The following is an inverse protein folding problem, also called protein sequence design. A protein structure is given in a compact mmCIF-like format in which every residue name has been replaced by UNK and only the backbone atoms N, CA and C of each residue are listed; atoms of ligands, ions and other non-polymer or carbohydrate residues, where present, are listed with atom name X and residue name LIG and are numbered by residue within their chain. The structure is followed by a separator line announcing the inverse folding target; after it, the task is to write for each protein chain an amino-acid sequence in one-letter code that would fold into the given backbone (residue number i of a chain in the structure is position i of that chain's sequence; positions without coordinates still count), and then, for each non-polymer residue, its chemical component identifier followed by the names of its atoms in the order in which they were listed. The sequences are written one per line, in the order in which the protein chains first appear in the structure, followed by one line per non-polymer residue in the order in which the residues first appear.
data_IF_239024994687
#
_entry.id   IF_239024994687
#
_cell.length_a   1.000
_cell.length_b   1.000
_cell.length_c   1.000
_cell.angle_alpha   90.00
_cell.angle_beta   90.00
_cell.angle_gamma   90.00
#
_symmetry.space_group_name_H-M   'P 1'
#
loop_
_entity.id
_entity.type
_entity.pdbx_description
1 polymer ?
#
# COMPACT_ATOMS: atom_id res chain seq x y z
N UNK A 1 18.74 -19.58 8.50
CA UNK A 1 17.74 -20.65 7.75
C UNK A 1 18.54 -20.04 6.14
N UNK A 2 18.36 -19.10 5.85
CA UNK A 2 18.33 -18.61 4.41
C UNK A 2 20.15 -18.56 3.39
N UNK A 3 20.79 -19.44 4.26
CA UNK A 3 22.46 -19.28 3.94
C UNK A 3 22.75 -20.87 3.90
N UNK A 4 21.77 -21.53 3.92
CA UNK A 4 22.21 -22.78 3.69
C UNK A 4 21.37 -23.60 2.24
N UNK A 5 22.06 -24.09 1.66
CA UNK A 5 22.18 -24.67 0.14
C UNK A 5 21.26 -26.16 0.54
N UNK A 6 19.88 -26.01 0.15
CA UNK A 6 18.66 -27.22 0.67
C UNK A 6 19.03 -28.50 -0.24
N UNK A 7 19.04 -29.80 0.14
CA UNK A 7 18.67 -30.84 -1.00
C UNK A 7 17.59 -30.38 -1.50
N UNK A 8 16.77 -30.93 -0.60
CA UNK A 8 15.13 -31.00 -1.20
C UNK A 8 14.45 -29.69 -0.76
N UNK A 9 13.33 -29.67 -1.57
CA UNK A 9 12.04 -28.50 -1.36
C UNK A 9 11.87 -28.47 0.23
N UNK A 10 11.98 -27.24 0.98
CA UNK A 10 11.31 -27.20 2.07
C UNK A 10 9.52 -26.54 1.83
N UNK A 11 8.69 -26.65 2.49
CA UNK A 11 7.44 -26.19 2.36
C UNK A 11 7.51 -25.24 3.86
N UNK A 12 6.59 -24.33 3.29
CA UNK A 12 6.86 -23.05 4.52
C UNK A 12 5.27 -22.36 4.36
N UNK A 13 4.27 -22.73 5.65
CA UNK A 13 2.79 -22.23 5.03
C UNK A 13 2.76 -21.17 6.49
N UNK A 14 2.16 -19.87 6.19
CA UNK A 14 1.97 -19.19 7.07
C UNK A 14 0.47 -19.00 7.11
N UNK A 15 0.82 -19.17 8.31
CA UNK A 15 -1.46 -19.58 8.39
C UNK A 15 -1.60 -18.43 9.52
N UNK A 16 -2.37 -17.72 9.07
CA UNK A 16 -3.38 -16.93 10.18
C UNK A 16 -4.84 -17.49 9.97
N UNK A 17 -5.79 -17.14 11.13
CA UNK A 17 -6.51 -17.29 10.98
C UNK A 17 -7.55 -15.41 11.09
N UNK A 18 -8.53 -15.10 10.51
CA UNK A 18 -9.53 -14.54 10.21
C UNK A 18 -11.12 -14.46 10.62
N UNK A 19 -11.50 -13.90 10.80
CA UNK A 19 -13.27 -13.52 10.65
C UNK A 19 -13.89 -12.84 9.52
N UNK A 20 -15.34 -13.35 9.24
CA UNK A 20 -15.83 -11.98 8.13
C UNK A 20 -15.41 -10.64 7.97
N UNK A 21 -15.99 -9.93 9.53
CA UNK A 21 -15.90 -8.74 9.28
C UNK A 21 -14.42 -7.67 9.58
N UNK A 22 -13.28 -8.77 10.20
CA UNK A 22 -12.08 -8.42 10.67
C UNK A 22 -10.99 -8.21 9.61
N UNK A 23 -10.24 -6.69 9.53
CA UNK A 23 -9.59 -6.39 8.41
C UNK A 23 -8.30 -7.34 9.18
N UNK A 24 -7.19 -7.78 8.92
CA UNK A 24 -5.91 -7.81 8.63
C UNK A 24 -5.02 -7.43 7.90
N UNK A 25 -4.24 -6.62 7.18
CA UNK A 25 -3.90 -6.30 6.28
C UNK A 25 -2.22 -6.35 6.03
N UNK A 26 -2.04 -6.76 7.41
CA UNK A 26 -0.37 -7.05 8.04
C UNK A 26 -0.08 -8.84 7.64
N UNK A 27 -1.39 -9.42 7.73
CA UNK A 27 -1.24 -10.83 7.04
C UNK A 27 -1.01 -10.62 5.76
N UNK A 28 -1.69 -10.05 4.75
CA UNK A 28 -2.47 -10.10 3.62
C UNK A 28 -1.11 -9.53 2.73
N UNK A 29 -0.26 -8.37 3.40
CA UNK A 29 1.37 -8.08 3.32
C UNK A 29 2.01 -9.32 3.19
N UNK A 30 2.07 -10.47 3.64
CA UNK A 30 2.79 -11.69 3.46
C UNK A 30 3.07 -12.12 2.18
N UNK A 31 1.67 -12.04 1.80
CA UNK A 31 1.60 -12.33 0.20
C UNK A 31 2.51 -12.02 -0.79
N UNK A 32 3.20 -10.61 -0.59
CA UNK A 32 4.28 -10.16 -1.85
C UNK A 32 5.57 -10.63 -0.96
N UNK A 33 5.88 -10.85 0.25
CA UNK A 33 7.44 -11.10 0.44
C UNK A 33 7.48 -12.37 0.08
N UNK A 34 6.43 -13.39 0.46
CA UNK A 34 6.46 -15.05 0.30
C UNK A 34 6.38 -15.44 -1.14
N UNK A 35 5.87 -14.61 -2.09
CA UNK A 35 6.66 -14.70 -3.92
C UNK A 35 8.04 -14.44 -4.07
N UNK A 36 8.24 -12.99 -3.38
CA UNK A 36 9.61 -12.78 -3.60
C UNK A 36 10.87 -13.92 -2.88
N UNK A 37 10.32 -14.29 -1.66
CA UNK A 37 11.26 -15.27 -1.24
C UNK A 37 10.90 -16.44 -1.61
N UNK A 38 10.15 -16.72 -2.72
CA UNK A 38 10.27 -18.47 -3.42
C UNK A 38 10.83 -17.67 -4.41
N UNK A 39 10.77 -16.88 -5.25
CA UNK A 39 11.50 -16.04 -6.24
C UNK A 39 12.77 -16.43 -6.34
N UNK A 40 13.79 -15.60 -5.02
CA UNK A 40 14.99 -16.03 -4.33
C UNK A 40 15.50 -17.28 -4.11
N UNK A 41 14.82 -18.02 -3.57
CA UNK A 41 14.34 -19.30 -3.02
C UNK A 41 14.08 -20.21 -3.97
N UNK A 42 14.35 -20.79 -4.89
CA UNK A 42 12.74 -21.85 -5.47
C UNK A 42 12.76 -23.25 -4.84
N UNK A 43 13.85 -23.61 -3.84
CA UNK A 43 13.17 -24.51 -2.97
C UNK A 43 12.47 -24.52 -1.38
N UNK A 44 12.26 -22.98 -1.63
CA UNK A 44 11.59 -22.53 -0.44
C UNK A 44 10.25 -22.97 -1.21
N UNK A 45 9.13 -23.57 -1.26
CA UNK A 45 7.86 -23.99 -1.24
C UNK A 45 7.18 -23.55 -0.39
N UNK A 46 6.74 -22.16 -0.81
CA UNK A 46 5.89 -20.99 0.12
C UNK A 46 4.31 -20.77 0.18
N UNK A 47 3.62 -20.64 0.66
CA UNK A 47 2.11 -20.57 0.82
C UNK A 47 1.59 -19.79 1.87
N UNK A 48 0.72 -18.61 1.66
CA UNK A 48 -0.25 -17.96 2.64
C UNK A 48 -1.30 -18.62 3.03
N UNK A 49 -1.74 -19.22 4.10
CA UNK A 49 -2.81 -19.64 4.29
C UNK A 49 -3.57 -19.08 5.21
N UNK A 50 -4.94 -18.04 4.70
CA UNK A 50 -5.97 -18.05 5.60
C UNK A 50 -7.13 -18.59 5.80
N UNK A 51 -7.43 -18.93 7.22
CA UNK A 51 -8.72 -19.91 7.72
C UNK A 51 -9.54 -18.80 7.93
N UNK A 52 -10.84 -18.29 7.24
CA UNK A 52 -11.73 -17.36 7.87
C UNK A 52 -12.60 -18.30 8.65
N UNK A 53 -13.00 -17.88 9.89
CA UNK A 53 -13.93 -18.85 10.68
C UNK A 53 -14.25 -18.38 12.39
N UNK A 54 -15.50 -17.98 12.16
CA UNK A 54 -16.19 -17.17 13.93
C UNK A 54 -15.50 -17.92 14.77
N UNK A 55 -15.29 -19.56 14.87
CA UNK A 55 -15.27 -20.19 16.06
C UNK A 55 -14.36 -21.54 15.15
N UNK A 56 -12.96 -20.95 15.62
CA UNK A 56 -11.58 -21.85 14.81
C UNK A 56 -11.99 -23.49 15.79
N UNK A 57 -12.31 -24.79 15.18
CA UNK A 57 -11.90 -25.52 15.81
C UNK A 57 -10.57 -26.29 14.94
N UNK A 58 -10.02 -27.19 16.45
CA UNK A 58 -7.99 -27.37 16.00
C UNK A 58 -8.21 -28.63 14.88
N UNK A 59 -9.12 -29.58 15.07
CA UNK A 59 -9.58 -30.58 14.32
C UNK A 59 -9.31 -30.21 12.84
N UNK A 60 -10.30 -29.32 12.69
CA UNK A 60 -11.00 -29.06 11.27
C UNK A 60 -9.27 -28.00 11.09
N UNK A 61 -8.48 -27.40 11.26
CA UNK A 61 -7.28 -26.10 10.86
C UNK A 61 -6.37 -27.23 10.51
N UNK A 62 -6.33 -28.49 11.62
CA UNK A 62 -5.18 -29.51 11.31
C UNK A 62 -5.82 -30.20 10.11
N UNK A 63 -6.91 -30.42 9.64
CA UNK A 63 -6.95 -31.01 8.39
C UNK A 63 -6.91 -30.31 7.38
N UNK A 64 -6.78 -28.68 7.70
CA UNK A 64 -6.90 -28.13 6.15
C UNK A 64 -5.56 -27.61 5.85
N UNK A 65 -4.40 -27.84 7.59
CA UNK A 65 -2.77 -27.75 7.05
C UNK A 65 -2.30 -28.80 6.10
N UNK A 66 -2.57 -29.89 6.50
CA UNK A 66 -2.52 -31.69 6.27
C UNK A 66 -2.58 -31.21 4.65
N UNK A 67 -3.58 -30.83 4.16
CA UNK A 67 -4.21 -31.01 2.86
C UNK A 67 -3.27 -30.13 2.31
N UNK A 68 -2.97 -28.86 2.64
CA UNK A 68 -2.13 -27.36 1.71
C UNK A 68 -0.66 -28.04 2.07
N UNK A 69 0.02 -28.71 3.23
CA UNK A 69 1.37 -29.33 3.03
C UNK A 69 1.35 -30.70 1.80
N UNK A 70 0.08 -31.57 1.64
CA UNK A 70 0.46 -32.77 0.89
C UNK A 70 -0.19 -32.00 -0.75
N UNK A 71 -0.32 -31.12 -0.91
CA UNK A 71 -0.32 -30.28 -2.22
C UNK A 71 1.02 -29.51 -2.67
N UNK A 72 1.19 -30.04 -3.93
CA UNK A 72 2.81 -29.75 -4.03
C UNK A 72 2.71 -28.53 -5.64
N UNK A 73 1.51 -28.45 -5.68
CA UNK A 73 1.50 -26.91 -6.81
C UNK A 73 2.11 -25.38 -6.05
N UNK A 74 3.04 -25.47 -6.85
CA UNK A 74 3.66 -24.12 -6.41
C UNK A 74 3.30 -22.75 -7.09
N UNK A 75 2.27 -23.10 -7.70
CA UNK A 75 1.61 -21.72 -8.35
C UNK A 75 0.31 -20.82 -7.01
N UNK A 76 -0.66 -21.90 -6.60
CA UNK A 76 -0.93 -21.94 -5.74
C UNK A 76 -0.98 -21.00 -4.00
N UNK A 77 -0.21 -20.06 -4.10
CA UNK A 77 0.70 -19.43 -3.44
C UNK A 77 -0.01 -18.52 -2.12
N UNK A 78 -1.38 -18.22 -2.29
CA UNK A 78 -2.02 -17.27 -1.82
C UNK A 78 -3.46 -18.16 -2.05
N UNK A 79 -3.57 -18.74 -0.28
CA UNK A 79 -5.32 -19.78 -0.31
C UNK A 79 -5.68 -19.36 0.81
N UNK A 80 -7.50 -19.21 1.08
CA UNK A 80 -8.18 -18.78 1.91
C UNK A 80 -9.16 -20.12 1.87
N UNK A 81 -9.51 -20.10 3.21
CA UNK A 81 -10.70 -21.34 3.20
C UNK A 81 -11.73 -20.43 4.24
N UNK A 82 -12.87 -20.81 3.68
CA UNK A 82 -13.82 -19.71 4.20
C UNK A 82 -15.28 -20.98 4.57
N UNK A 83 -14.93 -21.59 5.78
CA UNK A 83 -16.15 -22.72 5.62
C UNK A 83 -15.27 -23.72 5.16
N UNK A 84 -16.47 -24.85 3.91
CA UNK A 84 -15.62 -26.10 3.56
C UNK A 84 -15.09 -25.38 2.39
N UNK A 85 -14.63 -23.93 1.63
CA UNK A 85 -14.96 -23.69 0.57
C UNK A 85 -12.96 -23.26 0.16
N UNK A 86 -12.65 -24.01 -0.47
CA UNK A 86 -11.16 -23.05 -0.77
C UNK A 86 -11.20 -22.29 -2.33
N UNK A 87 -10.44 -21.09 -1.68
CA UNK A 87 -10.11 -20.03 -2.39
C UNK A 87 -8.90 -20.00 -2.91
N UNK A 88 -8.61 -19.31 -4.32
CA UNK A 88 -7.04 -19.26 -4.13
C UNK A 88 -7.19 -17.82 -5.07
N UNK A 89 -6.28 -16.87 -4.80
CA UNK A 89 -5.95 -15.93 -5.21
C UNK A 89 -5.69 -15.57 -7.12
N UNK A 90 -6.36 -15.06 -8.13
CA UNK A 90 -6.11 -15.30 -9.09
C UNK A 90 -6.25 -13.47 -9.65
N UNK A 91 -5.56 -13.22 -10.43
CA UNK A 91 -5.54 -11.99 -11.55
C UNK A 91 -6.42 -12.19 -12.44
N UNK A 92 -7.32 -11.26 -12.48
CA UNK A 92 -8.51 -11.44 -13.81
C UNK A 92 -8.26 -9.72 -13.69
N UNK A 93 -7.94 -9.45 -15.32
CA UNK A 93 -8.47 -8.74 -16.22
C UNK A 93 -9.94 -7.79 -16.08
N UNK A 94 -10.21 -6.52 -16.09
CA UNK A 94 -11.59 -5.91 -15.89
C UNK A 94 -12.00 -5.48 -17.08
N UNK A 95 -12.94 -5.80 -17.61
CA UNK A 95 -13.42 -5.13 -18.87
C UNK A 95 -13.77 -3.64 -18.60
N UNK A 96 -13.96 -2.78 -18.94
CA UNK A 96 -13.96 -1.42 -18.46
C UNK A 96 -15.61 -0.99 -20.39
N UNK A 97 -15.71 -2.04 -20.68
CA UNK A 97 -16.96 -1.58 -22.03
C UNK A 97 -18.51 -2.17 -21.45
N UNK A 98 -18.42 -3.34 -20.74
CA UNK A 98 -19.95 -3.67 -20.79
C UNK A 98 -20.15 -3.92 -19.03
N UNK A 99 -19.48 -3.79 -17.95
CA UNK A 99 -19.60 -4.12 -16.76
C UNK A 99 -18.24 -3.23 -15.55
N UNK A 100 -18.54 -1.73 -16.17
CA UNK A 100 -18.23 -0.85 -15.73
C UNK A 100 -18.71 -0.47 -14.47
N UNK A 101 -18.19 -0.57 -13.27
CA UNK A 101 -18.96 -0.81 -11.83
C UNK A 101 -19.59 0.89 -12.00
N UNK A 102 -20.53 0.93 -11.12
CA UNK A 102 -21.07 2.18 -11.61
C UNK A 102 -20.15 3.15 -10.41
N UNK A 103 -19.83 2.92 -9.78
CA UNK A 103 -18.57 3.53 -8.87
C UNK A 103 -17.23 4.29 -10.13
N UNK A 104 -17.06 3.96 -11.18
CA UNK A 104 -16.12 4.89 -12.44
C UNK A 104 -17.21 5.47 -12.85
N UNK A 105 -18.15 5.66 -13.43
CA UNK A 105 -19.06 6.50 -14.08
C UNK A 105 -19.79 7.83 -13.31
N UNK A 106 -18.89 7.55 -12.07
CA UNK A 106 -19.61 8.93 -10.84
C UNK A 106 -17.99 9.54 -11.31
N UNK A 107 -16.72 9.21 -11.63
CA UNK A 107 -15.92 10.02 -11.92
C UNK A 107 -14.88 10.60 -10.24
N UNK A 108 -13.38 10.29 -10.76
CA UNK A 108 -13.49 10.90 -8.95
C UNK A 108 -13.47 12.25 -9.31
N UNK A 109 -14.09 12.67 -8.00
CA UNK A 109 -14.19 13.87 -7.73
C UNK A 109 -13.19 15.20 -7.64
N UNK A 110 -12.12 15.35 -8.80
CA UNK A 110 -11.35 16.42 -8.63
C UNK A 110 -11.87 17.43 -8.74
N UNK A 111 -11.59 18.99 -8.16
CA UNK A 111 -12.24 19.54 -7.82
C UNK A 111 -11.57 20.70 -8.48
N UNK A 112 -11.80 21.94 -9.10
CA UNK A 112 -11.42 22.89 -9.20
C UNK A 112 -11.02 23.82 -8.24
N UNK A 113 -9.81 23.78 -7.80
CA UNK A 113 -9.33 24.45 -6.73
C UNK A 113 -9.31 23.74 -5.19
N UNK A 114 -9.37 22.37 -5.58
CA UNK A 114 -9.53 21.72 -4.43
C UNK A 114 -7.98 21.45 -3.33
N UNK A 115 -8.64 21.15 -3.03
CA UNK A 115 -7.17 20.59 -1.29
C UNK A 115 -6.46 19.29 -1.31
N UNK A 116 -5.15 19.02 -1.95
CA UNK A 116 -4.82 18.20 -1.98
C UNK A 116 -3.57 17.95 -1.22
N UNK A 117 -3.43 16.81 -0.27
CA UNK A 117 -1.94 16.44 0.36
C UNK A 117 -1.35 15.49 -0.75
N UNK A 118 -0.42 16.26 -0.85
CA UNK A 118 0.45 14.67 -1.67
C UNK A 118 2.35 14.84 -1.26
N UNK A 119 2.21 12.99 -0.09
CA UNK A 119 3.24 12.74 0.01
C UNK A 119 4.35 12.46 -0.57
N UNK A 120 5.40 12.43 -0.37
CA UNK A 120 6.12 12.01 -1.41
C UNK A 120 6.26 12.93 -2.62
N UNK A 121 5.62 14.22 -2.17
CA UNK A 121 4.94 15.00 -3.10
C UNK A 121 6.21 15.88 -3.99
N UNK A 122 7.57 16.10 -3.36
CA UNK A 122 8.27 16.58 -4.27
C UNK A 122 9.58 15.70 -5.00
N UNK A 123 9.11 14.26 -4.87
CA UNK A 123 9.26 13.11 -5.83
C UNK A 123 8.98 13.00 -6.75
N UNK A 124 9.89 12.40 -8.02
CA UNK A 124 9.23 11.49 -9.36
C UNK A 124 7.77 12.02 -9.39
N UNK A 125 7.01 10.87 -8.93
CA UNK A 125 5.60 10.69 -9.38
C UNK A 125 4.63 11.90 -8.57
N UNK A 126 4.87 12.20 -7.26
CA UNK A 126 4.63 13.08 -6.72
C UNK A 126 4.45 14.47 -7.37
N UNK A 127 5.69 14.77 -8.13
CA UNK A 127 5.53 15.66 -8.81
C UNK A 127 4.98 16.10 -10.18
N UNK A 128 4.92 14.81 -10.81
CA UNK A 128 4.00 14.33 -11.84
C UNK A 128 2.24 14.98 -11.55
N UNK A 129 2.15 14.02 -10.72
CA UNK A 129 -0.07 14.40 -10.20
C UNK A 129 0.71 16.02 -9.82
N UNK A 130 1.27 16.27 -8.97
CA UNK A 130 0.80 17.84 -8.17
C UNK A 130 1.13 18.92 -9.89
N UNK A 131 1.95 18.48 -11.04
CA UNK A 131 1.55 19.40 -12.48
C UNK A 131 0.50 19.26 -12.92
N UNK A 132 -0.28 18.10 -12.82
CA UNK A 132 -1.48 17.51 -13.49
C UNK A 132 -2.25 18.08 -12.55
N UNK A 133 -2.44 18.16 -11.32
CA UNK A 133 -3.26 19.23 -10.55
C UNK A 133 -3.40 20.44 -10.52
N UNK A 134 -2.27 20.85 -10.72
CA UNK A 134 -2.47 22.55 -10.82
C UNK A 134 -2.71 23.14 -11.91
N UNK A 135 -2.34 22.34 -13.55
CA UNK A 135 -2.37 22.69 -14.79
C UNK A 135 -3.37 22.79 -14.87
N UNK A 136 -4.64 21.40 -14.48
CA UNK A 136 -6.03 21.23 -15.00
C UNK A 136 -7.18 21.72 -13.90
N UNK A 137 -6.81 22.11 -13.09
CA UNK A 137 -7.84 22.16 -11.89
C UNK A 137 -7.00 23.53 -10.93
N UNK A 138 -5.93 23.89 -11.38
CA UNK A 138 -5.48 25.07 -10.29
C UNK A 138 -5.54 25.11 -8.64
N UNK A 139 -5.39 23.68 -8.69
CA UNK A 139 -5.52 23.24 -6.88
C UNK A 139 -4.60 24.00 -5.83
N UNK A 140 -5.25 23.96 -4.91
CA UNK A 140 -4.39 24.11 -3.37
C UNK A 140 -3.34 22.94 -2.90
N UNK A 141 -2.28 22.84 -3.01
CA UNK A 141 -1.66 21.74 -2.76
C UNK A 141 -0.43 21.80 -1.60
N UNK A 142 -0.69 20.90 -0.89
CA UNK A 142 0.27 20.76 0.24
C UNK A 142 1.65 19.53 -0.15
N UNK A 143 2.32 19.94 -0.76
CA UNK A 143 3.97 18.77 -0.83
C UNK A 143 4.30 18.29 -0.11
N UNK A 144 5.06 17.60 0.35
CA UNK A 144 5.13 16.60 2.26
C UNK A 144 6.92 15.56 1.34
N UNK A 145 7.61 15.57 2.15
CA UNK A 145 8.74 15.02 1.97
C UNK A 145 9.56 15.26 3.56
N UNK A 146 10.46 14.04 4.10
CA UNK A 146 11.23 14.31 4.94
C UNK A 146 12.33 15.23 4.67
N UNK A 147 12.97 15.66 3.20
CA UNK A 147 14.23 16.16 2.64
C UNK A 147 13.74 17.73 2.92
N UNK A 148 14.36 19.15 3.12
CA UNK A 148 14.58 20.10 2.77
C UNK A 148 14.46 20.38 1.34
N UNK A 149 13.53 21.25 0.77
CA UNK A 149 13.34 21.86 -0.80
C UNK A 149 14.81 22.49 -1.33
N UNK A 150 14.86 21.54 -2.38
CA UNK A 150 15.99 21.69 -3.04
C UNK A 150 16.23 22.88 -4.23
N UNK A 151 17.05 24.08 -4.16
CA UNK A 151 16.42 25.12 -5.12
C UNK A 151 15.87 24.65 -6.31
N UNK A 152 16.70 23.44 -7.36
CA UNK A 152 15.46 23.33 -8.47
C UNK A 152 14.30 22.86 -7.86
N UNK A 153 13.93 21.90 -7.01
CA UNK A 153 12.21 21.98 -6.34
C UNK A 153 11.90 22.93 -6.40
N UNK A 154 12.59 24.02 -5.72
CA UNK A 154 11.66 25.14 -5.33
C UNK A 154 10.96 25.99 -6.96
N UNK A 155 12.04 25.96 -8.03
CA UNK A 155 11.72 26.18 -8.97
C UNK A 155 10.59 25.67 -9.84
N UNK A 156 10.49 24.07 -9.82
CA UNK A 156 9.48 23.44 -10.18
C UNK A 156 8.01 23.74 -9.39
N UNK A 157 8.00 23.78 -8.08
CA UNK A 157 6.77 24.67 -7.66
C UNK A 157 6.33 25.76 -7.98
N UNK A 158 7.61 26.88 -8.25
CA UNK A 158 6.86 28.29 -8.91
C UNK A 158 6.41 28.08 -10.41
N UNK A 159 6.58 27.30 -11.19
CA UNK A 159 5.90 26.65 -12.00
C UNK A 159 4.76 26.19 -11.61
N UNK A 160 4.41 25.57 -11.09
CA UNK A 160 3.01 25.23 -10.67
C UNK A 160 2.02 26.29 -10.58
N UNK A 161 2.90 27.59 -9.43
CA UNK A 161 2.40 28.30 -8.98
C UNK A 161 2.03 29.51 -10.06
N UNK A 162 2.79 29.53 -11.46
CA UNK A 162 1.90 29.89 -12.60
C UNK A 162 1.52 30.04 -12.80
N UNK A 163 1.17 28.70 -13.17
CA UNK A 163 -0.55 28.20 -13.64
C UNK A 163 -1.41 28.07 -13.02
N UNK A 164 -1.67 29.00 -11.56
CA UNK A 164 -2.90 29.26 -10.74
C UNK A 164 -3.07 28.54 -9.86
N UNK A 165 -2.06 27.14 -9.33
CA UNK A 165 -2.22 26.63 -8.20
C UNK A 165 -1.69 27.33 -6.93
N UNK A 166 -2.11 26.88 -5.75
CA UNK A 166 -1.54 27.67 -4.63
C UNK A 166 -0.77 26.21 -4.16
N UNK A 167 0.60 26.72 -3.94
CA UNK A 167 1.35 25.15 -4.01
C UNK A 167 2.46 25.52 -2.64
N UNK A 168 2.63 24.53 -1.35
CA UNK A 168 3.49 24.75 -0.68
C UNK A 168 4.01 23.60 0.30
N UNK A 169 5.38 23.53 0.28
CA UNK A 169 5.86 22.51 0.23
C UNK A 169 6.09 22.04 2.40
N UNK A 170 6.14 21.60 2.67
CA UNK A 170 6.16 20.89 4.04
C UNK A 170 7.06 20.05 4.59
N UNK A 171 8.27 20.21 5.70
CA UNK A 171 9.13 19.11 5.78
C UNK A 171 8.86 17.99 6.98
N UNK A 172 8.08 17.02 6.34
CA UNK A 172 7.37 15.90 7.75
C UNK A 172 8.03 14.52 7.25
N UNK A 173 7.94 13.89 8.29
CA UNK A 173 8.21 12.27 8.26
C UNK A 173 6.49 11.79 8.84
N UNK A 174 6.16 11.23 7.49
CA UNK A 174 4.68 10.77 7.49
C UNK A 174 4.79 9.76 8.77
N UNK A 175 5.79 8.75 8.30
CA UNK A 175 5.89 7.46 9.64
C UNK A 175 5.87 8.04 11.03
N UNK A 176 5.85 9.33 11.29
CA UNK A 176 6.31 9.76 12.58
C UNK A 176 4.93 10.46 12.91
N UNK A 177 3.82 10.22 14.10
CA UNK A 177 2.29 9.84 14.23
C UNK A 177 2.53 11.68 14.15
N UNK A 178 3.57 12.57 15.13
CA UNK A 178 3.17 13.68 15.82
C UNK A 178 3.62 14.86 14.56
N UNK A 179 4.22 14.23 13.78
CA UNK A 179 4.91 14.83 12.14
C UNK A 179 3.70 14.94 11.15
N UNK A 180 2.94 13.94 10.90
CA UNK A 180 1.64 13.68 10.52
C UNK A 180 0.94 14.48 10.64
N UNK A 181 0.53 14.30 12.31
CA UNK A 181 -0.57 15.51 13.13
C UNK A 181 -0.28 17.42 12.61
N UNK A 182 0.26 17.34 12.96
CA UNK A 182 0.99 19.11 12.41
C UNK A 182 1.06 19.42 11.03
N UNK A 183 1.43 17.79 9.94
CA UNK A 183 1.23 18.35 8.59
C UNK A 183 -0.22 18.32 8.09
N UNK A 184 -1.37 17.78 8.78
CA UNK A 184 -2.66 18.06 8.46
C UNK A 184 -2.85 19.29 9.42
N UNK A 185 -3.28 19.81 10.32
CA UNK A 185 -3.39 21.14 11.05
C UNK A 185 -2.84 21.93 10.38
N UNK A 186 -1.46 22.23 9.12
CA UNK A 186 -0.86 22.87 9.11
C UNK A 186 -1.51 23.06 7.21
N UNK A 187 -1.75 21.80 6.59
CA UNK A 187 -2.73 22.03 5.48
C UNK A 187 -4.16 22.55 5.64
N UNK A 188 -4.63 22.25 7.19
CA UNK A 188 -6.02 23.00 7.55
C UNK A 188 -6.11 24.25 7.63
N UNK A 189 -5.06 24.74 8.10
CA UNK A 189 -4.39 26.43 8.91
C UNK A 189 -4.54 27.00 7.28
N UNK A 190 -3.76 26.52 6.38
CA UNK A 190 -3.56 27.16 5.17
C UNK A 190 -4.98 27.38 3.62
N UNK A 191 -5.76 26.29 4.37
CA UNK A 191 -6.58 26.13 3.20
C UNK A 191 -8.21 25.57 3.66
N UNK A 192 -8.50 25.24 5.33
CA UNK A 192 -9.54 24.82 5.83
C UNK A 192 -10.05 23.54 5.63
N UNK A 193 -9.76 22.72 4.14
CA UNK A 193 -10.27 21.94 4.50
C UNK A 193 -9.04 20.71 3.60
N UNK A 194 -9.38 19.27 3.58
CA UNK A 194 -8.65 18.07 2.53
C UNK A 194 -9.60 17.81 2.25
N UNK A 195 -9.40 17.52 0.73
CA UNK A 195 -10.35 17.02 -0.52
C UNK A 195 -9.93 15.52 -0.26
N UNK A 196 -8.64 15.68 -0.77
CA UNK A 196 -7.97 14.26 -1.10
C UNK A 196 -6.64 14.02 -0.76
N UNK A 197 -6.25 12.80 -0.53
CA UNK A 197 -4.56 12.31 -0.56
C UNK A 197 -3.95 11.00 -1.52
N UNK A 198 -2.59 11.58 -1.66
CA UNK A 198 -1.86 11.28 -2.63
C UNK A 198 -0.39 10.60 -1.89
N UNK A 199 -0.62 9.40 -1.41
CA UNK A 199 0.59 8.45 -0.68
C UNK A 199 1.36 7.87 -1.68
N UNK A 200 2.18 8.91 -2.03
CA UNK A 200 3.34 8.49 -3.02
C UNK A 200 4.84 8.62 -2.52
N UNK A 201 4.75 8.93 -0.88
CA UNK A 201 6.21 8.46 0.08
C UNK A 201 6.46 6.83 -0.44
N UNK A 202 7.80 6.86 -0.53
CA UNK A 202 8.77 5.85 -0.45
C UNK A 202 9.83 5.75 -0.96
N UNK A 203 10.60 4.82 0.15
CA UNK A 203 12.30 4.74 -0.84
C UNK A 203 12.43 3.65 -0.97
N UNK A 204 13.14 3.42 -1.82
CA UNK A 204 13.95 1.99 -2.34
C UNK A 204 15.34 1.76 -1.76
N UNK A 205 15.53 0.20 -1.15
CA UNK A 205 16.65 -0.08 -0.34
C UNK A 205 16.55 -1.55 -1.25
N UNK A 206 16.86 -1.54 -2.24
CA UNK A 206 16.85 -3.01 -2.65
C UNK A 206 17.67 -3.82 -2.45
N UNK A 207 17.79 -5.48 -1.93
CA UNK A 207 18.65 -6.13 -1.44
C UNK A 207 17.59 -7.31 -1.28
N UNK A 208 18.59 -8.49 -2.09
CA UNK A 208 17.99 -9.81 -1.65
C UNK A 208 17.49 -10.69 0.01
N UNK A 209 16.87 -11.28 0.33
CA UNK A 209 16.21 -10.87 1.79
C UNK A 209 17.17 -11.53 2.55
N UNK A 210 17.35 -12.82 1.96
CA UNK A 210 18.75 -12.77 2.25
C UNK A 210 20.07 -11.79 3.47
N UNK A 211 19.97 -10.81 2.62
CA UNK A 211 21.45 -9.38 2.83
C UNK A 211 20.63 -8.26 3.15
N UNK A 212 19.10 -8.20 2.96
CA UNK A 212 18.42 -7.28 4.05
C UNK A 212 18.47 -7.64 5.80
N UNK A 213 19.31 -5.60 6.29
CA UNK A 213 19.34 -5.27 7.46
C UNK A 213 17.85 -4.78 8.10
N UNK A 214 17.63 -5.31 9.27
CA UNK A 214 16.59 -5.07 10.10
C UNK A 214 16.61 -2.97 9.74
N UNK A 215 17.21 -2.48 9.71
CA UNK A 215 17.46 -0.69 9.61
C UNK A 215 16.91 -0.38 8.19
N UNK A 216 17.63 -1.11 7.15
CA UNK A 216 16.79 -1.20 5.81
C UNK A 216 15.45 -1.53 5.76
N UNK A 217 14.81 -2.85 6.39
CA UNK A 217 13.35 -3.58 6.11
C UNK A 217 12.77 -1.85 7.28
N UNK A 218 13.13 -1.03 7.96
CA UNK A 218 12.43 -0.56 8.74
C UNK A 218 12.24 0.86 7.90
N UNK A 219 13.51 0.97 7.45
CA UNK A 219 13.53 2.34 6.25
C UNK A 219 12.70 2.31 5.54
N UNK A 220 12.45 0.97 5.01
CA UNK A 220 11.36 0.71 3.48
C UNK A 220 9.82 0.62 4.29
N UNK A 221 9.37 0.40 5.30
CA UNK A 221 8.36 0.34 5.81
C UNK A 221 7.77 1.15 6.19
N UNK A 222 8.64 2.11 7.27
CA UNK A 222 8.02 3.39 7.38
C UNK A 222 6.86 4.31 6.71
N UNK A 223 7.59 4.95 5.87
CA UNK A 223 6.45 5.59 4.80
C UNK A 223 5.53 4.77 4.68
N UNK A 224 5.22 3.93 3.80
CA UNK A 224 4.42 3.03 3.25
C UNK A 224 3.19 2.33 4.33
N UNK A 225 3.71 2.05 5.66
CA UNK A 225 3.13 1.05 6.48
C UNK A 225 2.55 2.21 7.97
N UNK A 226 3.56 2.74 8.54
CA UNK A 226 3.45 3.23 9.61
C UNK A 226 2.65 4.56 8.89
N UNK A 227 3.58 5.14 8.00
CA UNK A 227 2.90 6.71 7.36
C UNK A 227 1.62 6.63 6.83
N UNK A 228 0.83 5.43 6.39
CA UNK A 228 -0.66 5.10 5.56
C UNK A 228 -1.43 4.89 7.19
N UNK A 229 -1.17 4.34 7.98
CA UNK A 229 -1.80 3.96 9.12
C UNK A 229 -2.22 5.71 10.27
N UNK A 230 -1.23 6.41 10.07
CA UNK A 230 -0.94 8.13 10.62
C UNK A 230 -1.76 8.50 9.78
N UNK A 231 -1.62 8.45 8.44
CA UNK A 231 -2.56 9.26 7.44
C UNK A 231 -3.88 8.88 8.03
N UNK A 232 -4.07 7.81 8.04
CA UNK A 232 -5.77 7.54 7.95
C UNK A 232 -6.22 7.59 9.49
N UNK A 233 -5.20 8.09 10.42
CA UNK A 233 -5.73 8.17 11.72
C UNK A 233 -5.98 9.46 11.57
N UNK A 234 -5.17 10.26 11.21
CA UNK A 234 -5.10 11.96 11.64
C UNK A 234 -6.06 12.62 10.45
N UNK A 235 -6.70 11.98 9.32
CA UNK A 235 -7.56 12.33 8.64
C UNK A 235 -8.87 11.46 9.01
N UNK A 236 -8.88 10.81 9.53
CA UNK A 236 -10.02 9.56 9.93
C UNK A 236 -11.59 11.02 10.07
N UNK A 237 -11.39 12.11 10.63
CA UNK A 237 -12.57 12.95 10.68
C UNK A 237 -13.00 13.99 9.35
N UNK A 238 -11.66 13.89 7.95
CA UNK A 238 -11.59 14.60 7.36
C UNK A 238 -12.85 13.96 6.15
N UNK A 239 -13.42 15.08 5.19
CA UNK A 239 -14.29 14.55 4.47
C UNK A 239 -13.67 14.65 3.18
N UNK A 240 -12.82 13.64 2.96
CA UNK A 240 -11.91 13.07 1.56
C UNK A 240 -12.94 12.95 0.86
N UNK A 241 -12.86 13.42 -0.36
CA UNK A 241 -13.10 12.57 -1.62
C UNK A 241 -13.03 11.61 -2.35
N UNK A 242 -11.10 11.57 -2.02
CA UNK A 242 -9.89 10.08 -2.21
C UNK A 242 -8.96 10.16 -0.62
N UNK A 243 -8.69 8.67 -0.98
CA UNK A 243 -7.06 8.33 -0.30
C UNK A 243 -6.45 7.50 -1.27
N UNK A 244 -5.42 8.29 -1.34
CA UNK A 244 -4.76 7.72 -3.05
C UNK A 244 -3.64 6.55 -2.38
N UNK A 245 -3.16 5.13 -2.76
CA UNK A 245 -2.09 4.62 -2.37
C UNK A 245 -1.22 4.71 -3.39
N UNK A 246 0.43 4.95 -4.05
CA UNK A 246 1.48 4.25 -4.13
C UNK A 246 1.79 3.11 -3.82
N UNK A 247 0.98 1.84 -4.66
CA UNK A 247 1.28 0.65 -4.84
C UNK A 247 2.16 -0.03 -5.79
N UNK A 248 3.13 -0.89 -5.85
CA UNK A 248 3.84 -1.31 -6.97
C UNK A 248 3.06 -2.91 -7.30
N UNK A 249 3.77 -3.24 -8.63
CA UNK A 249 3.78 -4.71 -9.05
C UNK A 249 4.37 -5.75 -8.52
N UNK A 250 5.44 -5.11 -7.61
CA UNK A 250 6.14 -6.21 -6.87
C UNK A 250 5.57 -6.65 -6.13
N UNK A 251 4.47 -6.01 -5.12
CA UNK A 251 4.02 -6.45 -4.00
C UNK A 251 2.57 -7.57 -4.99
N UNK A 252 2.62 -7.81 -6.22
CA UNK A 252 1.54 -8.79 -6.62
C UNK A 252 2.41 -9.75 -7.29
N UNK A 253 3.13 -9.83 -7.99
CA UNK A 253 3.93 -10.82 -8.73
C UNK A 253 5.14 -11.38 -8.04
N UNK A 254 5.98 -10.71 -6.91
CA UNK A 254 7.10 -10.80 -6.21
C UNK A 254 7.83 -10.10 -7.02
N UNK A 255 9.25 -9.68 -6.86
CA UNK A 255 10.51 -9.65 -7.82
C UNK A 255 11.88 -9.94 -6.87
N UNK A 256 12.69 -9.70 -8.20
CA UNK A 256 14.12 -10.25 -7.38
C UNK A 256 14.53 -9.02 -7.10
N UNK A 257 15.23 -9.25 -5.54
CA UNK A 257 15.75 -7.78 -4.99
C UNK A 257 14.87 -6.37 -4.50
N UNK A 258 13.72 -6.95 -4.70
CA UNK A 258 13.18 -6.37 -4.29
C UNK A 258 11.69 -6.61 -3.38
N UNK A 259 12.05 -7.78 -2.25
CA UNK A 259 11.24 -8.42 -1.54
C UNK A 259 10.10 -7.59 -0.68
N UNK A 260 10.66 -6.08 -0.34
CA UNK A 260 9.52 -5.37 0.76
C UNK A 260 8.52 -4.61 0.14
N UNK A 261 8.58 -4.77 -1.04
CA UNK A 261 7.27 -3.79 -1.78
C UNK A 261 5.72 -4.83 -1.12
N UNK A 262 5.70 -4.88 -0.01
CA UNK A 262 4.91 -5.53 0.76
C UNK A 262 3.53 -5.18 0.59
N UNK A 263 2.80 -4.13 0.08
CA UNK A 263 1.40 -3.82 0.06
C UNK A 263 1.04 -3.77 -1.19
N UNK A 264 0.21 -5.06 -1.73
CA UNK A 264 -0.77 -5.22 -2.60
C UNK A 264 -1.95 -4.94 -1.70
N UNK A 265 -2.22 -3.68 -1.50
CA UNK A 265 -2.88 -3.27 -1.06
C UNK A 265 -3.98 -3.37 -2.14
N UNK A 266 -5.20 -4.79 -2.21
CA UNK A 266 -6.10 -5.04 -3.12
C UNK A 266 -7.08 -4.22 -3.51
N UNK A 267 -6.56 -2.81 -4.54
CA UNK A 267 -7.53 -2.26 -5.07
C UNK A 267 -6.41 -1.18 -5.74
N UNK A 268 -6.60 -1.17 -7.23
CA UNK A 268 -5.31 0.12 -8.15
C UNK A 268 -6.72 1.22 -7.54
N UNK A 269 -6.35 2.15 -6.59
CA UNK A 269 -7.41 3.24 -6.55
C UNK A 269 -8.05 2.77 -5.18
N UNK A 270 -7.49 2.36 -4.00
CA UNK A 270 -8.68 2.63 -2.73
C UNK A 270 -9.31 3.50 -2.84
N UNK A 271 -10.94 4.00 -3.12
CA UNK A 271 -12.17 5.12 -2.67
C UNK A 271 -12.04 4.17 -1.52
N UNK A 272 -11.38 4.33 -0.69
CA UNK A 272 -12.09 4.16 0.70
C UNK A 272 -13.68 4.91 0.88
N UNK A 273 -14.65 4.69 1.11
CA UNK A 273 -15.70 4.92 1.63
C UNK A 273 -15.17 5.26 3.58
N UNK A 274 -14.88 6.68 3.71
CA UNK A 274 -14.48 7.17 4.82
C UNK A 274 -15.69 6.58 5.87
N UNK A 275 -15.09 5.41 6.94
CA UNK A 275 -15.14 5.10 7.99
C UNK A 275 -14.60 3.67 8.38
N UNK A 276 -14.13 2.90 7.55
CA UNK A 276 -13.73 0.91 8.03
C UNK A 276 -12.23 1.61 7.91
N UNK A 277 -11.66 1.88 9.30
CA UNK A 277 -10.20 1.51 9.72
C UNK A 277 -9.48 0.50 9.70
N UNK A 278 -8.42 0.53 8.91
CA UNK A 278 -7.23 -0.25 9.61
C UNK A 278 -6.66 -0.77 11.02
N UNK A 279 -7.28 -1.51 11.67
CA UNK A 279 -6.95 -1.71 13.22
C UNK A 279 -5.86 -2.87 13.23
#
# INVERSE_FOLDING_TARGET
MLNKKYKNTIQLLYLYLSKEDELQPHHDAMNGFIKTLHIEHAKLACKTLEIQEEKPVLDNILDIVLTELSEDDPKEMTVRYKGQDRYVRKLKELDFGQNTPSILNQGVRLKEKGVYLITGGAGGLGLIFAEYLAKEYKARLVLTGRAKLTAEREAKLDGFRKLGAEVTYCSADVSNIEDAINLVEECKSLFGEINGIIHSAGVLRDAYIRNKTPEELDAVFAPKVFGTVNLDKVTKTENLDFFVMFSSMAAISGTWGKPIILLPITSWILLLPCGKTIE
#
